data_IF_191818451977
#
_entry.id   IF_191818451977
#
_cell.length_a   1.000
_cell.length_b   1.000
_cell.length_c   1.000
_cell.angle_alpha   90.00
_cell.angle_beta   90.00
_cell.angle_gamma   90.00
#
_symmetry.space_group_name_H-M   'P 1'
#
loop_
_entity.id
_entity.type
_entity.pdbx_description
1 polymer ?
#
# COMPACT_ATOMS: atom_id res chain seq x y z
N UNK A 1 -3.31 -11.21 -0.48
CA UNK A 1 -2.32 -10.07 0.55
C UNK A 1 -1.98 -10.63 1.48
N UNK A 2 -0.72 -10.86 1.88
CA UNK A 2 0.03 -11.38 2.52
C UNK A 2 -0.27 -10.18 3.90
N UNK A 3 -0.77 -10.58 5.33
CA UNK A 3 -0.30 -9.58 6.29
C UNK A 3 0.34 -9.03 6.95
N UNK A 4 0.61 -7.89 6.76
CA UNK A 4 2.06 -7.31 8.19
C UNK A 4 1.24 -6.51 9.23
N UNK A 5 1.57 -6.97 10.43
CA UNK A 5 0.90 -6.35 11.39
C UNK A 5 2.31 -5.55 11.83
N UNK A 6 2.35 -4.12 11.68
CA UNK A 6 3.30 -3.36 12.52
C UNK A 6 2.71 -3.01 13.73
N UNK A 7 1.64 -3.54 14.38
CA UNK A 7 1.57 -3.75 15.69
C UNK A 7 2.06 -4.79 16.78
N UNK A 8 3.04 -4.25 17.96
CA UNK A 8 3.56 -5.28 18.93
C UNK A 8 2.67 -5.95 19.43
N UNK A 9 1.58 -6.41 18.87
CA UNK A 9 0.58 -7.20 19.76
C UNK A 9 0.29 -8.72 18.88
N UNK A 10 1.37 -8.73 17.64
CA UNK A 10 1.32 -10.31 17.33
C UNK A 10 2.37 -11.16 18.27
N UNK A 11 1.86 -12.09 18.81
CA UNK A 11 2.65 -13.46 19.94
C UNK A 11 3.92 -13.99 18.32
N UNK A 12 3.20 -14.08 16.99
CA UNK A 12 3.65 -14.38 15.89
C UNK A 12 4.15 -13.68 14.89
N UNK A 13 5.52 -13.65 14.44
CA UNK A 13 5.80 -12.85 13.41
C UNK A 13 5.82 -13.67 12.02
N UNK A 14 5.15 -13.10 11.19
CA UNK A 14 5.50 -13.62 9.61
C UNK A 14 5.80 -12.27 8.82
N UNK A 15 6.45 -12.74 7.74
CA UNK A 15 6.48 -11.88 6.53
C UNK A 15 6.20 -12.95 5.09
N UNK A 16 5.78 -12.02 3.97
CA UNK A 16 5.86 -12.62 2.76
C UNK A 16 6.31 -11.34 1.68
N UNK A 17 7.12 -11.82 0.50
CA UNK A 17 7.47 -11.21 -0.58
C UNK A 17 6.49 -11.84 -2.22
N UNK A 18 6.35 -11.16 -2.70
CA UNK A 18 5.97 -11.73 -3.62
C UNK A 18 6.29 -10.91 -5.06
N UNK A 19 7.11 -11.61 -5.94
CA UNK A 19 7.24 -11.27 -7.33
C UNK A 19 6.86 -11.62 -8.35
N UNK A 20 6.03 -10.55 -8.93
CA UNK A 20 5.39 -10.91 -10.18
C UNK A 20 6.07 -10.68 -11.80
N UNK A 21 5.55 -11.41 -12.37
CA UNK A 21 5.90 -11.15 -14.02
C UNK A 21 4.75 -10.17 -14.68
N UNK A 22 5.10 -9.39 -15.45
CA UNK A 22 4.25 -8.41 -16.29
C UNK A 22 4.35 -8.84 -17.56
N UNK A 23 3.25 -8.80 -18.21
CA UNK A 23 3.29 -8.31 -19.81
C UNK A 23 4.32 -7.35 -20.48
N UNK A 24 4.72 -7.34 -21.37
CA UNK A 24 5.30 -6.41 -21.95
C UNK A 24 5.19 -4.52 -21.70
N UNK A 25 3.61 -4.40 -21.66
CA UNK A 25 3.07 -3.38 -21.43
C UNK A 25 3.34 -2.76 -20.01
N UNK A 26 3.26 -3.83 -19.41
CA UNK A 26 3.02 -3.56 -17.66
C UNK A 26 1.75 -3.51 -16.95
N UNK A 27 0.35 -3.92 -18.17
CA UNK A 27 -0.66 -3.76 -17.42
C UNK A 27 -1.19 -5.05 -16.37
N UNK A 28 -0.88 -6.69 -17.29
CA UNK A 28 -1.06 -7.94 -17.16
C UNK A 28 -0.41 -8.62 -16.21
N UNK A 29 -0.82 -9.43 -15.33
CA UNK A 29 0.54 -9.84 -14.29
C UNK A 29 0.48 -11.75 -15.11
N UNK A 30 1.16 -12.10 -15.67
CA UNK A 30 1.40 -13.09 -16.45
C UNK A 30 2.07 -14.37 -15.58
N UNK A 31 2.25 -13.59 -14.10
CA UNK A 31 2.48 -15.23 -13.37
C UNK A 31 3.58 -14.69 -12.19
N UNK A 32 4.23 -15.97 -11.63
CA UNK A 32 5.01 -15.22 -10.06
C UNK A 32 6.51 -15.98 -10.59
N UNK A 33 7.40 -14.87 -10.50
CA UNK A 33 8.69 -15.37 -10.18
C UNK A 33 8.88 -15.71 -8.97
N UNK A 34 8.32 -15.35 -7.98
CA UNK A 34 9.06 -16.25 -6.87
C UNK A 34 7.88 -15.41 -5.67
N UNK A 35 7.65 -16.47 -4.39
CA UNK A 35 6.91 -16.43 -3.48
C UNK A 35 8.09 -16.48 -2.25
N UNK A 36 8.25 -15.47 -1.36
CA UNK A 36 8.87 -15.62 -0.29
C UNK A 36 7.86 -15.70 0.99
N UNK A 37 8.23 -16.66 1.96
CA UNK A 37 7.26 -16.38 3.25
C UNK A 37 7.87 -17.00 4.33
N UNK A 38 8.59 -16.17 5.42
CA UNK A 38 8.57 -16.40 6.57
C UNK A 38 7.69 -16.54 8.09
N UNK A 39 7.86 -17.54 8.66
CA UNK A 39 6.77 -17.88 9.77
C UNK A 39 7.14 -18.24 10.80
N UNK A 40 7.03 -17.64 11.61
CA UNK A 40 7.10 -18.54 12.97
C UNK A 40 6.39 -19.58 13.56
N UNK A 41 7.06 -20.51 14.00
CA UNK A 41 6.79 -22.22 14.94
C UNK A 41 7.14 -22.40 15.49
N UNK A 42 6.08 -23.54 16.42
CA UNK A 42 6.93 -23.99 17.33
C UNK A 42 8.21 -25.37 17.49
N UNK A 43 8.98 -25.39 18.68
CA UNK A 43 9.96 -25.80 18.06
C UNK A 43 10.02 -27.23 17.73
N UNK A 44 8.79 -27.66 17.63
CA UNK A 44 9.06 -29.33 17.42
C UNK A 44 8.08 -29.40 16.31
N UNK A 45 7.72 -28.40 15.36
CA UNK A 45 7.39 -28.66 14.05
C UNK A 45 8.54 -28.79 12.81
N UNK A 46 8.26 -29.40 12.12
CA UNK A 46 9.49 -29.89 11.33
C UNK A 46 9.49 -28.60 9.87
N UNK A 47 10.37 -28.53 9.20
CA UNK A 47 10.30 -27.79 8.06
C UNK A 47 9.61 -28.25 6.67
N UNK A 48 9.46 -29.82 6.81
CA UNK A 48 8.24 -30.41 5.30
C UNK A 48 7.43 -30.22 5.94
N UNK A 49 6.55 -30.66 7.33
CA UNK A 49 5.30 -29.96 8.21
C UNK A 49 5.31 -28.65 6.95
N UNK A 50 5.79 -27.34 8.02
CA UNK A 50 5.69 -26.01 7.55
C UNK A 50 5.52 -25.89 5.80
N UNK A 51 6.25 -26.59 5.05
CA UNK A 51 6.20 -26.27 3.63
C UNK A 51 4.99 -27.14 3.39
N UNK A 52 4.28 -27.94 3.70
CA UNK A 52 3.05 -28.03 3.33
C UNK A 52 2.11 -27.56 3.67
N UNK A 53 2.14 -27.11 4.84
CA UNK A 53 0.63 -26.43 5.95
C UNK A 53 0.74 -24.98 5.32
N UNK A 54 1.97 -24.42 4.85
CA UNK A 54 2.29 -23.30 3.88
C UNK A 54 1.51 -23.42 2.94
N UNK A 55 2.15 -24.08 1.96
CA UNK A 55 1.77 -24.27 0.58
C UNK A 55 -0.02 -24.48 0.37
N UNK A 56 -0.58 -25.50 1.36
CA UNK A 56 -1.81 -25.84 1.22
C UNK A 56 -3.34 -25.07 1.86
N UNK A 57 -2.50 -24.52 3.09
CA UNK A 57 -3.59 -23.39 3.82
C UNK A 57 -3.34 -22.07 3.52
N UNK A 58 -2.42 -21.70 2.93
CA UNK A 58 -1.74 -20.28 1.90
C UNK A 58 -1.54 -20.03 0.83
N UNK A 59 -0.88 -20.51 0.27
CA UNK A 59 -0.49 -20.29 -1.27
C UNK A 59 -1.55 -20.44 -2.10
N UNK A 60 -1.97 -21.68 -2.54
CA UNK A 60 -2.81 -22.24 -3.08
C UNK A 60 -3.82 -21.65 -2.92
N UNK A 61 -4.93 -21.42 -1.64
CA UNK A 61 -6.08 -20.83 -1.26
C UNK A 61 -6.13 -19.30 -1.58
N UNK A 62 -4.84 -18.63 -1.89
CA UNK A 62 -4.82 -16.92 -1.73
C UNK A 62 -4.54 -16.65 -3.27
N UNK A 63 -3.28 -17.39 -4.08
CA UNK A 63 -2.74 -17.36 -5.15
C UNK A 63 -3.78 -17.73 -6.59
N UNK A 64 -3.88 -17.13 -7.38
CA UNK A 64 -4.47 -17.81 -8.51
C UNK A 64 -3.77 -18.84 -9.08
N UNK A 65 -4.07 -20.01 -9.32
CA UNK A 65 -3.36 -21.30 -10.22
C UNK A 65 -2.76 -20.90 -11.02
N UNK A 66 -2.95 -20.30 -11.87
CA UNK A 66 -2.58 -19.68 -12.94
C UNK A 66 -1.37 -18.72 -12.98
N UNK A 67 -1.05 -18.40 -12.08
CA UNK A 67 0.10 -17.26 -11.76
C UNK A 67 0.81 -18.09 -11.07
N UNK A 68 0.71 -19.10 -10.73
CA UNK A 68 1.97 -19.46 -10.42
C UNK A 68 2.55 -21.38 -11.65
N UNK A 69 3.57 -20.45 -11.83
CA UNK A 69 4.37 -21.25 -13.21
C UNK A 69 5.00 -22.21 -12.78
N UNK A 70 5.55 -23.05 -13.49
CA UNK A 70 6.56 -24.28 -13.45
C UNK A 70 7.88 -23.95 -12.95
N UNK A 71 8.16 -22.32 -13.14
CA UNK A 71 9.22 -21.42 -13.27
C UNK A 71 9.26 -20.94 -11.64
N UNK A 72 8.33 -20.76 -10.80
CA UNK A 72 7.97 -19.93 -9.64
C UNK A 72 8.81 -20.91 -8.90
N UNK A 73 9.63 -19.92 -8.16
CA UNK A 73 10.57 -20.20 -6.87
C UNK A 73 9.95 -19.83 -6.03
N UNK A 74 9.58 -20.89 -4.80
CA UNK A 74 9.03 -20.59 -3.38
C UNK A 74 9.57 -21.08 -2.42
N UNK A 75 9.91 -20.12 -1.52
CA UNK A 75 10.75 -19.95 -0.60
C UNK A 75 9.89 -19.70 0.95
N UNK A 76 9.66 -20.95 1.84
CA UNK A 76 9.17 -20.98 3.16
C UNK A 76 10.18 -21.42 3.98
N UNK A 77 10.15 -20.04 4.86
CA UNK A 77 11.57 -20.40 6.31
C UNK A 77 13.18 -20.43 5.13
N UNK A 78 13.39 -20.07 4.90
CA UNK A 78 14.60 -20.62 3.47
C UNK A 78 16.11 -20.51 4.43
N UNK A 79 15.68 -19.95 5.74
CA UNK A 79 16.85 -19.47 6.92
C UNK A 79 16.73 -20.79 7.45
N UNK A 80 15.57 -21.78 7.62
CA UNK A 80 15.56 -22.33 8.28
C UNK A 80 14.68 -22.13 9.28
N UNK A 81 14.86 -22.84 11.15
CA UNK A 81 14.17 -22.91 12.18
C UNK A 81 14.00 -21.04 12.39
N UNK A 82 12.69 -20.37 12.81
CA UNK A 82 12.20 -19.80 13.17
C UNK A 82 11.30 -19.71 14.60
N UNK A 83 11.53 -20.01 15.62
CA UNK A 83 10.61 -20.76 16.87
C UNK A 83 10.92 -19.52 17.56
N UNK A 84 12.01 -17.95 17.85
CA UNK A 84 11.83 -17.30 18.63
C UNK A 84 11.39 -15.90 18.02
N UNK A 85 10.29 -15.63 17.78
CA UNK A 85 9.96 -14.58 17.56
C UNK A 85 9.04 -13.14 18.51
N UNK A 86 8.26 -12.13 17.96
CA UNK A 86 7.62 -11.43 18.61
C UNK A 86 8.44 -10.51 19.11
N UNK A 87 8.06 -9.58 20.19
CA UNK A 87 8.88 -9.12 21.17
C UNK A 87 10.47 -9.19 22.03
N UNK A 88 10.60 -10.28 22.09
CA UNK A 88 11.77 -11.43 22.57
C UNK A 88 12.90 -11.50 21.31
N UNK A 89 12.58 -11.52 20.42
CA UNK A 89 13.29 -11.80 18.83
C UNK A 89 13.63 -10.03 18.12
N UNK A 90 12.58 -9.90 18.03
CA UNK A 90 12.72 -8.35 17.51
C UNK A 90 11.68 -7.52 18.23
N UNK A 91 11.66 -6.68 18.86
CA UNK A 91 10.55 -6.06 19.02
C UNK A 91 9.77 -4.43 18.27
N UNK A 92 9.89 -4.72 17.11
CA UNK A 92 9.34 -3.98 16.00
C UNK A 92 8.90 -2.95 16.65
N UNK A 93 8.72 -1.26 15.64
CA UNK A 93 8.40 -0.06 15.75
C UNK A 93 7.08 0.21 15.20
N UNK A 94 6.25 1.04 15.29
CA UNK A 94 5.31 1.63 14.37
C UNK A 94 6.16 2.60 13.23
N UNK A 95 5.80 2.58 12.14
CA UNK A 95 6.79 3.38 11.35
C UNK A 95 7.40 3.07 10.48
N UNK A 96 7.72 1.61 11.04
CA UNK A 96 9.64 1.07 10.41
C UNK A 96 9.18 -0.02 9.76
N UNK A 97 7.62 -0.16 8.52
CA UNK A 97 7.51 -0.65 7.55
C UNK A 97 6.30 0.06 7.12
N UNK A 98 6.83 1.08 6.64
CA UNK A 98 6.19 1.90 5.62
C UNK A 98 5.83 1.72 4.18
N UNK A 99 6.65 1.15 3.37
CA UNK A 99 6.35 0.35 2.15
C UNK A 99 5.03 -1.13 2.29
N UNK A 100 5.59 -1.50 3.32
CA UNK A 100 3.89 -2.21 3.51
C UNK A 100 2.47 -1.52 3.63
N UNK A 101 3.17 -1.03 5.05
CA UNK A 101 2.14 -0.23 5.16
C UNK A 101 1.48 0.96 4.02
N UNK A 102 2.01 0.80 2.98
CA UNK A 102 1.25 1.17 1.95
C UNK A 102 1.57 0.67 0.53
N UNK A 103 2.25 0.72 -0.20
CA UNK A 103 2.25 0.27 -1.66
C UNK A 103 3.11 -1.49 -1.66
N UNK A 104 3.87 -1.80 -0.91
CA UNK A 104 4.36 -2.87 -0.89
C UNK A 104 5.63 -2.57 -1.90
N UNK A 105 6.00 -1.74 -2.36
CA UNK A 105 7.21 -1.65 -3.49
C UNK A 105 6.74 -1.57 -5.02
N UNK A 106 5.26 -1.54 -4.67
CA UNK A 106 4.46 -1.02 -6.50
C UNK A 106 5.02 0.70 -6.81
N UNK A 107 4.42 1.39 -5.99
CA UNK A 107 4.59 2.73 -5.83
C UNK A 107 5.67 3.54 -4.98
N UNK A 108 6.44 4.62 -5.66
CA UNK A 108 6.91 5.02 -4.94
C UNK A 108 6.43 5.82 -3.46
N UNK A 109 7.31 6.00 -2.65
CA UNK A 109 6.52 6.68 -1.28
C UNK A 109 7.70 8.18 -0.93
N UNK A 110 7.33 8.79 0.25
CA UNK A 110 7.60 10.04 0.30
C UNK A 110 8.45 10.25 1.59
N UNK A 111 8.60 8.57 1.91
CA UNK A 111 9.28 8.25 3.49
C UNK A 111 8.60 8.73 5.14
N UNK A 112 7.68 9.32 4.63
CA UNK A 112 7.26 9.45 6.06
C UNK A 112 6.26 8.34 6.62
N UNK A 113 6.36 8.03 8.10
CA UNK A 113 5.85 7.25 8.99
C UNK A 113 4.33 7.39 8.78
N UNK A 114 3.04 6.91 8.93
CA UNK A 114 1.86 7.64 9.32
C UNK A 114 1.49 7.68 10.68
N UNK A 115 1.80 6.02 11.29
CA UNK A 115 0.85 6.07 12.64
C UNK A 115 1.81 6.50 13.55
N UNK A 116 1.20 6.95 14.19
CA UNK A 116 1.68 8.27 15.55
C UNK A 116 1.84 9.79 15.33
N UNK A 117 1.36 9.87 14.23
CA UNK A 117 0.93 11.48 13.86
C UNK A 117 -0.07 11.78 13.86
N UNK A 118 -0.91 12.41 13.87
CA UNK A 118 -1.76 13.50 14.01
C UNK A 118 -1.99 14.00 12.55
N UNK A 119 -3.77 14.41 11.89
CA UNK A 119 -3.86 14.61 10.38
C UNK A 119 -2.60 16.32 10.40
N UNK A 120 -2.33 16.56 10.75
CA UNK A 120 -2.23 18.08 10.44
C UNK A 120 -0.46 17.78 9.79
N UNK A 121 -0.23 17.06 10.26
CA UNK A 121 1.35 16.13 9.87
C UNK A 121 1.35 15.79 8.35
N UNK A 122 1.78 16.57 7.47
CA UNK A 122 1.58 16.72 6.16
C UNK A 122 1.85 15.05 5.85
N UNK A 123 3.27 14.54 5.84
CA UNK A 123 3.59 13.14 5.60
C UNK A 123 2.41 12.27 5.82
N UNK A 124 1.66 12.34 6.93
CA UNK A 124 0.14 11.53 6.85
C UNK A 124 -1.22 11.65 5.70
N UNK A 125 -1.25 13.15 5.61
CA UNK A 125 -2.14 13.66 5.48
C UNK A 125 -2.76 14.32 4.19
N UNK A 126 -1.41 14.35 3.32
CA UNK A 126 -0.83 14.71 1.85
C UNK A 126 -0.88 13.37 1.47
N UNK A 127 -0.58 11.98 2.09
CA UNK A 127 0.00 10.92 1.46
C UNK A 127 -1.39 10.43 0.93
N UNK A 128 -2.25 10.96 2.00
CA UNK A 128 -3.80 10.31 1.95
C UNK A 128 -4.68 10.74 0.68
N UNK A 129 -4.14 12.39 0.76
CA UNK A 129 -4.57 13.21 -0.15
C UNK A 129 -4.08 12.33 -1.59
N UNK A 130 -2.79 12.45 -1.93
CA UNK A 130 -2.35 12.17 -2.93
C UNK A 130 -2.91 10.56 -3.99
N UNK A 131 -3.23 9.92 -2.21
CA UNK A 131 -4.03 8.44 -2.65
C UNK A 131 -5.40 8.81 -3.48
N UNK A 132 -6.14 9.72 -2.68
CA UNK A 132 -7.39 10.09 -3.09
C UNK A 132 -7.68 10.55 -4.23
N UNK A 133 -6.77 12.06 -4.47
CA UNK A 133 -6.86 12.38 -5.98
C UNK A 133 -6.06 11.49 -6.82
N UNK A 134 -5.25 10.30 -7.04
CA UNK A 134 -4.77 9.25 -8.03
C UNK A 134 -5.87 8.31 -8.36
N UNK A 135 -6.71 7.96 -7.07
CA UNK A 135 -8.00 7.40 -7.34
C UNK A 135 -8.59 7.79 -8.40
N UNK A 136 -9.37 9.43 -7.63
CA UNK A 136 -10.29 9.75 -8.38
C UNK A 136 -10.02 9.70 -10.13
N UNK A 137 -8.65 10.66 -10.28
CA UNK A 137 -8.41 10.33 -11.76
C UNK A 137 -8.52 8.98 -12.69
N UNK A 138 -7.92 8.07 -12.13
CA UNK A 138 -8.27 6.54 -12.51
C UNK A 138 -9.97 5.93 -12.58
N UNK A 139 -10.29 6.37 -11.63
CA UNK A 139 -11.72 6.33 -11.35
C UNK A 139 -12.70 6.93 -12.90
N UNK A 140 -12.08 8.38 -13.15
CA UNK A 140 -13.00 8.88 -13.96
C UNK A 140 -12.57 8.82 -15.21
N UNK A 141 -11.50 7.81 -15.52
CA UNK A 141 -10.93 7.59 -16.89
C UNK A 141 -9.94 8.12 -17.88
N UNK A 142 -9.45 9.16 -16.97
CA UNK A 142 -8.56 10.03 -17.36
C UNK A 142 -7.11 9.58 -17.41
N UNK A 143 -6.83 8.43 -16.94
CA UNK A 143 -5.65 7.82 -17.18
C UNK A 143 -6.08 6.43 -16.74
N UNK A 144 -5.10 5.09 -16.87
CA UNK A 144 -5.35 4.09 -16.59
C UNK A 144 -4.03 3.63 -14.76
N UNK A 145 -3.30 4.84 -15.12
CA UNK A 145 -2.35 4.86 -13.63
C UNK A 145 -2.25 5.96 -13.46
N UNK A 146 -1.65 6.52 -12.16
CA UNK A 146 -1.82 7.64 -11.93
C UNK A 146 -1.21 7.65 -10.55
N UNK A 147 0.26 8.70 -10.54
CA UNK A 147 1.02 8.69 -9.13
C UNK A 147 0.98 10.54 -9.08
N UNK A 148 0.89 10.80 -7.91
CA UNK A 148 1.11 12.29 -7.30
C UNK A 148 1.60 12.38 -5.87
N UNK A 149 2.67 13.33 -6.79
CA UNK A 149 4.08 13.79 -5.78
C UNK A 149 3.35 15.17 -5.59
N UNK A 150 3.75 15.74 -3.92
CA UNK A 150 3.29 16.90 -3.50
C UNK A 150 4.41 16.82 -2.48
N UNK A 151 4.62 18.26 -2.67
CA UNK A 151 6.03 19.09 -1.62
C UNK A 151 5.72 20.10 -1.31
N UNK A 152 6.17 20.74 0.04
CA UNK A 152 5.86 21.48 1.20
C UNK A 152 7.20 21.75 1.93
N UNK A 153 6.69 23.40 1.90
CA UNK A 153 7.44 24.02 2.43
C UNK A 153 7.22 24.19 4.07
N UNK A 154 8.06 24.36 5.26
CA UNK A 154 7.50 24.78 6.59
C UNK A 154 7.26 25.94 6.82
N UNK A 155 5.88 26.12 7.19
CA UNK A 155 5.24 27.56 7.16
C UNK A 155 4.74 28.00 6.12
N UNK A 156 4.39 27.18 4.86
CA UNK A 156 3.99 28.09 3.71
C UNK A 156 2.57 26.95 3.89
N UNK A 157 1.58 27.36 3.78
CA UNK A 157 0.30 26.53 3.86
C UNK A 157 0.07 25.75 2.09
N UNK A 158 0.25 26.30 1.58
CA UNK A 158 0.17 26.30 -0.31
C UNK A 158 1.08 24.98 -0.99
N UNK A 159 0.72 23.87 -1.57
CA UNK A 159 2.23 22.77 -1.85
C UNK A 159 3.01 23.80 -2.72
N UNK A 160 4.54 23.45 -2.67
CA UNK A 160 4.95 23.91 -3.28
C UNK A 160 5.50 23.65 -4.85
N UNK A 161 4.91 22.21 -4.94
CA UNK A 161 5.12 21.44 -6.46
C UNK A 161 3.52 20.63 -5.77
N UNK A 162 3.17 20.18 -7.07
CA UNK A 162 1.98 19.31 -7.57
C UNK A 162 2.78 18.55 -8.92
N UNK A 163 3.03 17.46 -8.66
CA UNK A 163 3.17 16.41 -10.06
C UNK A 163 2.42 15.20 -10.01
N UNK A 164 2.11 15.00 -11.62
CA UNK A 164 1.33 14.02 -11.71
C UNK A 164 2.06 13.32 -12.68
N UNK A 165 2.04 11.77 -12.62
CA UNK A 165 2.45 10.90 -13.52
C UNK A 165 1.43 9.99 -13.77
N UNK A 166 1.17 10.10 -14.93
CA UNK A 166 0.47 8.87 -15.56
C UNK A 166 0.83 7.56 -16.42
N UNK A 167 2.39 7.66 -16.27
CA UNK A 167 3.10 6.49 -16.96
C UNK A 167 2.80 6.17 -18.21
N UNK A 168 2.14 7.55 -18.46
CA UNK A 168 1.70 7.44 -20.84
C UNK A 168 0.24 6.58 -20.99
N UNK A 169 0.00 6.73 -19.63
CA UNK A 169 -1.27 5.82 -19.90
C UNK A 169 -2.55 7.13 -19.65
N UNK A 170 -2.33 8.29 -20.28
CA UNK A 170 -3.49 9.15 -19.96
C UNK A 170 -4.29 9.29 -21.10
N UNK A 171 -5.73 9.81 -20.95
CA UNK A 171 -6.84 10.03 -22.13
C UNK A 171 -6.55 11.21 -23.00
N UNK A 172 -6.36 12.35 -21.95
CA UNK A 172 -6.18 13.74 -21.97
C UNK A 172 -4.92 14.26 -21.66
N UNK A 173 -4.51 15.35 -22.08
CA UNK A 173 -3.22 15.66 -22.13
C UNK A 173 -2.99 15.63 -20.31
N UNK A 174 -1.37 15.49 -20.46
CA UNK A 174 -1.00 15.93 -18.64
C UNK A 174 -1.47 16.69 -18.69
N UNK A 175 -1.31 17.83 -18.71
CA UNK A 175 -1.17 19.43 -18.25
C UNK A 175 -2.87 19.81 -18.20
N UNK A 176 -3.95 18.99 -18.91
CA UNK A 176 -5.00 19.03 -18.27
C UNK A 176 -5.81 18.44 -17.51
N UNK A 177 -4.90 17.40 -16.99
CA UNK A 177 -5.15 16.74 -15.37
C UNK A 177 -4.23 17.21 -14.62
N UNK A 178 -3.07 17.80 -14.69
CA UNK A 178 -2.71 18.74 -13.75
C UNK A 178 -3.61 20.07 -13.05
N UNK A 179 -3.98 20.12 -14.30
CA UNK A 179 -5.14 21.58 -13.94
C UNK A 179 -6.43 20.96 -13.41
N UNK A 180 -7.02 19.80 -13.77
CA UNK A 180 -7.98 19.52 -12.69
C UNK A 180 -7.51 19.26 -11.44
N UNK A 181 -6.24 18.29 -11.18
CA UNK A 181 -5.77 18.57 -9.78
C UNK A 181 -6.08 19.51 -9.01
N UNK A 182 -5.26 20.86 -9.63
CA UNK A 182 -5.28 21.90 -8.96
C UNK A 182 -6.47 22.61 -8.70
N UNK A 183 -7.45 22.71 -9.79
CA UNK A 183 -8.66 23.44 -9.57
C UNK A 183 -9.52 22.22 -8.73
N UNK A 184 -9.35 21.09 -8.78
CA UNK A 184 -10.73 20.49 -7.76
C UNK A 184 -10.41 19.70 -6.51
N UNK A 185 -9.12 19.61 -6.54
CA UNK A 185 -8.36 19.69 -5.08
C UNK A 185 -7.69 20.42 -4.45
N UNK A 186 -8.23 21.01 -3.59
CA UNK A 186 -7.03 21.91 -2.01
C UNK A 186 -6.29 20.81 -1.16
N UNK A 187 -5.29 21.04 -1.55
CA UNK A 187 -3.78 19.99 -1.07
C UNK A 187 -3.16 21.26 0.00
N UNK A 188 -3.90 22.05 0.20
CA UNK A 188 -3.79 22.61 1.97
C UNK A 188 -4.02 21.89 3.04
N UNK A 189 -2.85 21.70 4.30
CA UNK A 189 -2.92 20.35 4.86
C UNK A 189 -4.63 20.99 5.95
N UNK A 190 -5.19 22.33 5.80
CA UNK A 190 -6.40 22.10 6.66
C UNK A 190 -7.44 21.88 5.42
N UNK A 191 -7.18 22.16 4.31
CA UNK A 191 -8.41 21.58 3.82
C UNK A 191 -8.52 20.00 3.48
N UNK A 192 -7.38 19.31 3.31
CA UNK A 192 -7.09 18.09 3.45
C UNK A 192 -7.67 17.26 4.39
N UNK A 193 -7.61 18.06 5.88
CA UNK A 193 -7.90 17.46 7.00
C UNK A 193 -10.02 17.51 6.87
N UNK A 194 -10.22 18.58 5.75
CA UNK A 194 -11.93 18.35 5.93
C UNK A 194 -12.39 17.98 4.95
N UNK A 195 -11.59 17.81 3.72
CA UNK A 195 -12.08 17.29 2.21
C UNK A 195 -12.29 15.84 2.88
N UNK A 196 -10.71 15.24 3.19
CA UNK A 196 -10.86 13.76 3.37
C UNK A 196 -11.69 13.63 5.19
N UNK A 197 -12.03 14.23 6.23
CA UNK A 197 -12.67 13.81 7.16
C UNK A 197 -11.91 13.42 8.49
N UNK A 198 -10.70 14.00 8.43
CA UNK A 198 -9.43 13.05 9.57
C UNK A 198 -9.55 13.12 10.70
N UNK A 199 -10.47 14.24 10.64
CA UNK A 199 -10.88 14.18 12.53
C UNK A 199 -11.69 12.89 13.12
N UNK A 200 -12.12 12.27 12.84
CA UNK A 200 -12.90 11.01 12.91
C UNK A 200 -11.49 10.09 13.35
N UNK A 201 -12.22 9.33 14.04
CA UNK A 201 -11.47 8.00 14.57
C UNK A 201 -11.33 7.00 14.13
N UNK A 202 -10.78 7.05 12.74
CA UNK A 202 -10.93 6.21 11.28
C UNK A 202 -9.14 5.51 11.57
N UNK A 203 -8.19 6.06 12.58
CA UNK A 203 -6.86 5.89 12.07
C UNK A 203 -6.43 3.96 13.12
N UNK A 204 -7.27 3.18 14.61
CA UNK A 204 -6.93 2.34 15.39
C UNK A 204 -7.03 0.89 13.92
N UNK A 205 -8.53 1.48 12.93
CA UNK A 205 -8.48 -0.14 11.98
C UNK A 205 -7.00 -0.08 11.18
N UNK A 206 -6.05 1.11 10.84
CA UNK A 206 -5.00 1.03 9.54
C UNK A 206 -3.66 0.85 10.66
N UNK A 207 -3.85 0.47 11.94
CA UNK A 207 -2.63 0.07 13.14
C UNK A 207 -2.12 -1.57 11.98
N UNK A 208 -3.31 -2.43 11.29
CA UNK A 208 -2.68 -3.16 10.69
C UNK A 208 -3.62 -3.64 9.80
N UNK A 209 -2.78 -4.34 8.65
CA UNK A 209 -2.93 -4.40 7.49
C UNK A 209 -2.76 -3.66 6.34
N UNK A 210 -2.35 -2.32 6.30
CA UNK A 210 -1.73 -1.47 5.69
C UNK A 210 -3.12 -0.26 5.72
N UNK A 211 -2.86 0.89 5.10
CA UNK A 211 -3.53 1.87 4.79
C UNK A 211 -4.29 2.06 3.43
N UNK A 212 -3.66 1.61 2.67
CA UNK A 212 -4.27 1.78 1.18
C UNK A 212 -4.75 0.42 0.49
N UNK A 213 -5.96 0.27 -0.08
CA UNK A 213 -6.45 -0.31 -1.02
C UNK A 213 -7.12 -1.19 0.03
N UNK A 214 -7.53 -1.25 1.06
CA UNK A 214 -8.79 -1.41 2.35
C UNK A 214 -10.14 -1.42 1.55
N UNK A 215 -10.67 -2.07 1.26
CA UNK A 215 -12.37 -2.36 1.28
C UNK A 215 -12.96 -2.83 2.31
N UNK A 216 -13.02 -3.64 3.37
CA UNK A 216 -13.08 -3.65 5.02
C UNK A 216 -13.44 -2.70 5.62
N UNK A 217 -13.25 -1.93 5.52
CA UNK A 217 -12.92 -0.19 5.94
C UNK A 217 -13.53 1.10 5.62
N UNK A 218 -14.08 1.78 6.19
CA UNK A 218 -14.49 3.21 5.49
C UNK A 218 -13.09 4.15 5.68
N UNK A 219 -12.69 4.13 4.84
CA UNK A 219 -11.65 5.24 4.20
C UNK A 219 -11.88 6.33 3.35
N UNK A 220 -11.72 7.66 4.10
CA UNK A 220 -12.21 8.57 3.04
C UNK A 220 -11.26 8.80 2.11
N UNK A 221 -10.00 8.44 2.28
CA UNK A 221 -9.21 8.27 1.03
C UNK A 221 -9.12 7.35 -0.21
N UNK A 222 -9.40 6.31 0.19
CA UNK A 222 -10.72 5.15 -1.00
C UNK A 222 -11.19 5.58 -1.51
N UNK A 223 -12.24 6.72 -1.08
CA UNK A 223 -13.18 6.64 -2.46
C UNK A 223 -13.11 7.55 -3.66
N UNK A 224 -14.00 7.68 -4.53
CA UNK A 224 -14.19 7.84 -5.91
C UNK A 224 -14.99 8.77 -6.29
N UNK A 225 -15.78 9.83 -5.17
CA UNK A 225 -16.83 10.09 -5.17
C UNK A 225 -16.55 11.78 -5.72
N UNK A 226 -15.23 12.23 -6.28
CA UNK A 226 -15.18 13.07 -7.49
C UNK A 226 -14.80 12.72 -8.80
N UNK A 227 -15.18 11.44 -9.19
CA UNK A 227 -14.54 10.74 -10.83
C UNK A 227 -15.45 11.36 -11.25
N UNK A 228 -16.78 11.58 -11.18
CA UNK A 228 -18.28 11.77 -12.23
C UNK A 228 -18.18 13.56 -12.11
N UNK A 229 -17.12 14.19 -11.60
CA UNK A 229 -17.33 15.99 -11.55
C UNK A 229 -16.09 15.94 -12.18
N UNK A 230 -14.89 15.25 -12.61
CA UNK A 230 -13.78 15.62 -12.85
C UNK A 230 -13.63 14.63 -14.32
N UNK A 231 -14.55 13.83 -14.76
CA UNK A 231 -15.09 13.57 -15.85
C UNK A 231 -15.59 13.82 -17.36
N UNK A 232 -15.97 15.38 -16.69
CA UNK A 232 -16.21 15.73 -17.85
C UNK A 232 -15.27 16.97 -18.49
#
# INVERSE_FOLDING_TARGET
>A
TLRHSSAASDVYKRQSQVSAIYSDDGKTIEGLSAIVLSTQHDEDVTQDEIKYEIMEKVIKPIVPEEWILDSTKIYINPTGKFVIGGPVGDCGLTGRKIIVDTYGGMARHGGGAFSGKDPSKVDRSAAYAARYVAKNIVAAGLADYCEIQVSYAIGVAKPTSINVNTFNSEKISKEAIEKIVEDKFDLRPKSIINMLDLKRPIYLPTAAYGHFGRTDIDLSWEKTDKASEISQ
#
